data_IF_029437857718
#
_entry.id   IF_029437857718
#
_cell.length_a   1.000
_cell.length_b   1.000
_cell.length_c   1.000
_cell.angle_alpha   90.00
_cell.angle_beta   90.00
_cell.angle_gamma   90.00
#
_symmetry.space_group_name_H-M   'P 1'
#
loop_
_entity.id
_entity.type
_entity.pdbx_description
1 polymer ?
#
# COMPACT_ATOMS: atom_id res chain seq x y z
N UNK A 1 2.21 3.67 24.28
CA UNK A 1 1.09 5.08 23.78
C UNK A 1 1.94 5.39 22.31
N UNK A 2 1.19 5.00 21.22
CA UNK A 2 1.94 5.45 20.14
C UNK A 2 0.91 6.91 19.78
N UNK A 3 1.10 7.38 20.19
CA UNK A 3 0.60 8.72 19.39
C UNK A 3 0.74 9.06 17.91
N UNK A 4 1.65 8.62 17.49
CA UNK A 4 1.55 8.65 15.95
C UNK A 4 1.50 7.52 15.25
N UNK A 5 0.51 7.62 14.23
CA UNK A 5 0.19 6.49 13.45
C UNK A 5 0.60 6.59 11.78
N UNK A 6 1.54 6.53 10.89
CA UNK A 6 1.95 6.95 9.68
C UNK A 6 1.51 6.37 8.39
N UNK A 7 1.19 5.24 8.59
CA UNK A 7 0.39 4.26 7.51
C UNK A 7 -0.89 3.22 7.83
N UNK A 8 -2.04 4.55 7.21
CA UNK A 8 -2.98 3.82 7.17
C UNK A 8 -3.90 4.04 6.29
N UNK A 9 -5.01 3.00 6.00
CA UNK A 9 -5.72 3.15 4.88
C UNK A 9 -7.08 3.27 5.46
N UNK A 10 -7.90 3.84 4.35
CA UNK A 10 -9.44 4.10 4.31
C UNK A 10 -10.02 3.39 3.42
N UNK A 11 -11.43 3.36 2.92
CA UNK A 11 -12.03 2.83 2.28
C UNK A 11 -11.87 3.22 0.28
N UNK A 12 -10.68 4.09 0.83
CA UNK A 12 -10.12 5.30 -0.51
C UNK A 12 -9.78 3.99 -1.06
N UNK A 13 -9.18 2.84 -0.51
CA UNK A 13 -8.37 1.99 -1.04
C UNK A 13 -8.24 0.71 -0.41
N UNK A 14 -8.23 0.11 -0.05
CA UNK A 14 -8.49 -1.76 0.81
C UNK A 14 -8.68 -1.35 1.84
N UNK A 15 -9.05 -0.23 2.96
CA UNK A 15 -9.69 -0.13 4.56
C UNK A 15 -10.66 -0.41 4.36
N UNK A 16 -11.44 -0.49 5.47
CA UNK A 16 -12.82 -0.56 6.07
C UNK A 16 -13.66 0.77 6.68
N UNK A 17 -13.02 1.87 6.93
CA UNK A 17 -13.47 2.65 7.92
C UNK A 17 -13.13 3.92 6.72
N UNK A 18 -14.67 5.15 6.23
CA UNK A 18 -14.11 6.04 5.43
C UNK A 18 -13.19 7.13 6.23
N UNK A 19 -12.22 7.74 5.43
CA UNK A 19 -11.39 8.80 6.01
C UNK A 19 -11.88 9.42 7.11
N UNK A 20 -13.16 9.92 7.43
CA UNK A 20 -14.04 10.56 8.82
C UNK A 20 -13.95 9.91 9.72
N UNK A 21 -14.08 8.20 9.42
CA UNK A 21 -14.54 6.95 10.43
C UNK A 21 -12.93 6.92 11.03
N UNK A 22 -11.83 6.98 10.03
CA UNK A 22 -10.67 6.82 10.43
C UNK A 22 -9.97 7.95 11.26
N UNK A 23 -10.40 8.76 11.52
CA UNK A 23 -10.03 9.91 12.20
C UNK A 23 -10.39 10.13 13.17
N UNK A 24 -12.18 9.68 13.58
CA UNK A 24 -11.90 9.41 14.87
C UNK A 24 -11.87 8.07 15.61
N UNK A 25 -11.64 7.06 14.52
CA UNK A 25 -11.29 5.59 15.18
C UNK A 25 -9.63 5.73 16.05
N UNK A 26 -8.65 7.12 14.79
CA UNK A 26 -7.63 7.48 15.57
C UNK A 26 -7.48 7.58 16.74
N UNK A 27 -8.54 9.19 16.84
CA UNK A 27 -8.76 9.75 17.95
C UNK A 27 -9.00 9.07 19.17
N UNK A 28 -9.95 8.36 19.10
CA UNK A 28 -10.17 6.69 20.64
C UNK A 28 -9.40 6.16 20.56
N UNK A 29 -8.02 5.90 19.60
CA UNK A 29 -6.88 5.44 20.16
C UNK A 29 -5.93 5.74 20.36
N UNK A 30 -6.01 7.08 20.81
CA UNK A 30 -5.14 8.11 21.05
C UNK A 30 -4.06 8.91 20.04
N UNK A 31 -4.47 8.51 19.53
CA UNK A 31 -3.12 8.82 18.46
C UNK A 31 -3.43 10.27 17.90
N UNK A 32 -2.72 11.29 17.62
CA UNK A 32 -2.66 12.89 17.52
C UNK A 32 -1.68 13.36 16.57
N UNK A 33 -1.40 12.43 15.58
CA UNK A 33 -0.61 12.62 14.17
C UNK A 33 -0.92 11.26 13.81
N UNK A 34 -1.88 11.50 11.99
CA UNK A 34 -1.66 10.36 11.47
C UNK A 34 -1.67 10.58 10.21
N UNK A 35 -1.36 9.91 9.30
CA UNK A 35 -1.25 9.35 7.73
C UNK A 35 -1.95 8.89 7.78
N UNK A 36 -2.82 9.66 6.46
CA UNK A 36 -3.71 8.55 5.50
C UNK A 36 -2.47 8.61 3.70
N UNK A 37 -2.61 7.00 3.63
CA UNK A 37 -1.74 6.32 2.81
C UNK A 37 -2.53 5.16 1.93
N UNK A 38 -3.71 5.51 1.61
CA UNK A 38 -4.43 4.90 0.45
C UNK A 38 -3.40 4.56 -0.71
N UNK A 39 -3.72 3.48 -1.24
CA UNK A 39 -2.64 2.90 -1.84
C UNK A 39 -3.14 3.62 -3.42
N UNK A 40 -1.87 4.26 -4.10
CA UNK A 40 -1.89 4.83 -5.55
C UNK A 40 -3.31 5.96 -5.69
N UNK A 41 -3.63 6.73 -3.98
CA UNK A 41 -4.64 7.19 -4.13
C UNK A 41 -4.89 8.18 -2.98
N UNK A 42 -4.93 9.91 -3.14
CA UNK A 42 -4.97 11.00 -2.45
C UNK A 42 -6.13 11.41 -2.15
N UNK A 43 -7.44 11.07 -2.54
CA UNK A 43 -8.21 11.81 -2.22
C UNK A 43 -9.29 11.64 -1.07
N UNK A 44 -8.56 10.92 -0.15
CA UNK A 44 -9.43 10.66 1.06
C UNK A 44 -8.77 11.70 2.22
N UNK A 45 -7.55 12.40 1.59
CA UNK A 45 -6.79 13.22 2.33
C UNK A 45 -7.74 14.19 2.38
N UNK A 46 -8.24 14.93 1.85
CA UNK A 46 -8.90 16.35 1.90
C UNK A 46 -10.10 16.17 2.81
N UNK A 47 -10.88 14.84 2.86
CA UNK A 47 -11.66 14.57 3.89
C UNK A 47 -11.51 14.31 5.45
N UNK A 48 -10.39 13.89 5.40
CA UNK A 48 -9.85 13.31 6.54
C UNK A 48 -9.13 14.98 7.40
N UNK A 49 -8.13 15.61 6.87
CA UNK A 49 -8.45 16.81 7.36
C UNK A 49 -9.89 17.57 7.52
N UNK A 50 -10.24 18.07 6.82
CA UNK A 50 -11.61 18.36 7.08
C UNK A 50 -12.46 18.17 8.67
N UNK A 51 -12.80 17.03 8.22
CA UNK A 51 -13.42 16.54 9.72
C UNK A 51 -12.08 16.42 10.86
N UNK A 52 -10.23 16.35 10.94
CA UNK A 52 -10.01 16.61 11.92
C UNK A 52 -9.77 18.13 12.57
N UNK A 53 -10.46 18.97 11.69
CA UNK A 53 -10.87 20.38 11.83
C UNK A 53 -11.84 20.87 12.86
N UNK A 54 -13.08 19.94 12.34
CA UNK A 54 -14.32 19.85 13.56
C UNK A 54 -14.27 18.82 14.68
N UNK A 55 -13.14 18.38 15.20
CA UNK A 55 -12.57 17.93 16.64
C UNK A 55 -13.23 18.70 17.92
N UNK A 56 -13.76 18.46 18.58
CA UNK A 56 -13.89 19.67 19.89
C UNK A 56 -12.58 19.29 20.96
N UNK A 57 -12.52 20.34 21.46
CA UNK A 57 -11.54 20.37 22.48
C UNK A 57 -12.19 18.85 23.86
N UNK A 58 -10.85 18.59 24.41
CA UNK A 58 -9.67 18.05 23.84
C UNK A 58 -9.25 17.42 23.05
N UNK A 59 -9.48 17.55 22.11
CA UNK A 59 -9.45 15.98 21.00
C UNK A 59 -8.79 16.84 19.95
N UNK A 60 -7.51 16.58 19.42
CA UNK A 60 -6.93 17.05 18.21
C UNK A 60 -5.90 15.79 17.52
N UNK A 61 -6.23 16.20 16.26
CA UNK A 61 -5.08 15.05 14.94
C UNK A 61 -5.03 15.76 13.92
N UNK A 62 -3.27 15.98 14.12
CA UNK A 62 -2.88 16.28 12.95
C UNK A 62 -2.47 15.40 11.22
N UNK A 63 -3.28 15.65 10.37
CA UNK A 63 -3.18 14.81 9.43
C UNK A 63 -2.18 14.92 8.40
N UNK A 64 -1.21 14.29 8.69
CA UNK A 64 -0.05 14.19 7.43
C UNK A 64 -0.71 13.55 6.54
N UNK A 65 -0.44 14.42 5.09
CA UNK A 65 -0.47 13.95 3.50
C UNK A 65 -0.06 12.91 3.22
N UNK A 66 -0.19 11.20 2.54
CA UNK A 66 0.22 10.31 2.34
C UNK A 66 -0.25 9.75 1.54
N UNK A 67 0.50 8.87 0.77
CA UNK A 67 0.09 7.85 -0.37
C UNK A 67 0.82 6.43 0.33
N UNK A 68 0.75 5.43 -0.35
CA UNK A 68 1.45 4.13 -0.25
C UNK A 68 1.27 3.77 -1.53
N UNK A 69 2.48 3.99 -2.44
CA UNK A 69 2.67 3.93 -3.89
C UNK A 69 3.20 2.60 -4.49
N UNK A 70 2.77 1.51 -4.95
CA UNK A 70 2.49 0.32 -5.54
C UNK A 70 4.07 0.67 -6.06
N UNK A 71 4.73 -0.05 -6.57
CA UNK A 71 6.29 0.08 -7.06
C UNK A 71 6.84 -1.44 -7.20
N UNK A 72 7.78 -1.70 -8.22
CA UNK A 72 8.34 -2.69 -8.84
C UNK A 72 10.48 -2.45 -8.53
N UNK A 73 10.83 -3.23 -7.50
CA UNK A 73 11.85 -3.46 -7.66
C UNK A 73 12.26 -4.41 -8.22
N UNK A 74 13.24 -5.13 -8.94
CA UNK A 74 14.07 -6.25 -9.96
C UNK A 74 15.07 -6.49 -9.48
N UNK A 75 15.67 -7.81 -9.20
CA UNK A 75 16.96 -8.58 -8.72
C UNK A 75 17.73 -8.25 -9.73
N UNK A 76 18.69 -7.70 -10.54
CA UNK A 76 19.74 -7.32 -11.83
C UNK A 76 20.17 -8.62 -11.70
N UNK A 77 20.95 -9.95 -10.76
CA UNK A 77 20.81 -11.10 -10.79
C UNK A 77 20.12 -12.01 -11.58
N UNK A 78 18.74 -11.71 -11.57
CA UNK A 78 18.07 -12.73 -11.81
C UNK A 78 16.80 -12.35 -12.80
N UNK A 79 16.70 -11.73 -12.99
CA UNK A 79 15.65 -10.26 -13.60
C UNK A 79 14.79 -10.58 -12.85
N UNK A 80 14.43 -10.87 -11.78
CA UNK A 80 12.81 -11.47 -11.65
C UNK A 80 12.57 -10.13 -10.82
N UNK A 81 11.21 -9.62 -11.25
CA UNK A 81 10.30 -8.23 -10.49
C UNK A 81 9.95 -8.93 -9.15
N UNK A 82 9.66 -7.76 -8.12
CA UNK A 82 9.01 -8.47 -6.98
C UNK A 82 8.12 -6.49 -6.62
N UNK A 83 6.39 -6.95 -6.55
CA UNK A 83 5.78 -5.65 -6.04
C UNK A 83 6.79 -5.42 -4.60
N UNK A 84 6.77 -4.05 -4.35
CA UNK A 84 7.31 -3.37 -3.19
C UNK A 84 6.42 -2.26 -3.22
N UNK A 85 6.42 -2.19 -1.69
CA UNK A 85 5.36 -0.45 -1.76
C UNK A 85 6.26 0.84 -0.97
N UNK A 86 6.11 2.20 -1.55
CA UNK A 86 6.68 3.18 -0.76
C UNK A 86 5.99 3.86 -0.27
N UNK A 87 5.93 4.50 1.15
CA UNK A 87 4.95 5.42 1.63
C UNK A 87 5.46 6.59 1.18
N UNK A 88 4.86 7.67 0.57
CA UNK A 88 5.14 9.23 0.33
C UNK A 88 4.51 9.83 1.53
N UNK A 89 5.11 10.48 2.27
CA UNK A 89 4.64 11.75 3.44
C UNK A 89 4.89 13.05 3.23
N UNK A 90 4.05 13.64 4.04
CA UNK A 90 4.33 15.22 3.82
C UNK A 90 4.52 15.64 2.62
N UNK A 91 4.11 15.67 1.41
CA UNK A 91 4.31 16.33 0.01
C UNK A 91 4.10 17.82 0.10
N UNK A 92 5.23 18.38 0.33
CA UNK A 92 4.61 20.08 -0.11
C UNK A 92 4.18 20.09 -1.71
N UNK A 93 4.54 20.13 -2.60
CA UNK A 93 4.10 19.96 -3.95
C UNK A 93 3.67 18.85 -4.46
N UNK A 94 2.50 18.44 -4.35
CA UNK A 94 2.14 16.82 -4.96
C UNK A 94 1.69 17.15 -6.71
N UNK A 95 1.93 17.74 -7.32
CA UNK A 95 2.01 17.99 -8.97
C UNK A 95 2.46 17.31 -8.75
N UNK A 96 3.89 16.35 -8.98
CA UNK A 96 4.51 15.45 -9.85
C UNK A 96 3.80 14.29 -9.50
N UNK A 97 3.92 13.76 -8.19
CA UNK A 97 3.31 12.83 -7.77
C UNK A 97 1.61 12.78 -8.36
N UNK A 98 0.92 13.44 -8.13
CA UNK A 98 -0.54 13.50 -8.73
C UNK A 98 -0.90 13.17 -10.32
N UNK A 99 0.15 13.40 -11.01
CA UNK A 99 0.28 12.85 -12.33
C UNK A 99 0.92 11.29 -12.58
N UNK A 100 2.10 10.82 -11.67
CA UNK A 100 2.27 9.52 -11.59
C UNK A 100 1.26 9.03 -10.92
N UNK A 101 0.10 9.45 -9.95
CA UNK A 101 -0.85 8.40 -9.25
C UNK A 101 -1.73 8.12 -10.64
N UNK A 102 -1.80 9.28 -11.64
CA UNK A 102 -2.95 9.24 -12.42
C UNK A 102 -2.66 8.07 -13.59
N UNK A 103 -1.03 7.76 -14.01
CA UNK A 103 -0.55 6.58 -14.94
C UNK A 103 -1.09 5.28 -13.76
N UNK A 104 -0.89 5.46 -12.72
CA UNK A 104 -0.72 4.32 -11.63
C UNK A 104 -2.48 3.58 -11.69
N UNK A 105 -3.34 4.44 -11.71
CA UNK A 105 -4.54 3.95 -11.32
C UNK A 105 -4.83 3.48 -12.49
N UNK A 106 -4.63 3.88 -14.01
CA UNK A 106 -4.71 3.03 -15.40
C UNK A 106 -4.38 2.02 -15.01
N UNK A 107 -3.04 2.08 -14.61
CA UNK A 107 -2.13 0.34 -14.82
C UNK A 107 -3.34 -0.56 -13.61
N UNK A 108 -4.22 -0.24 -12.52
CA UNK A 108 -4.50 -0.73 -11.45
C UNK A 108 -5.39 -1.80 -12.37
N UNK A 109 -6.35 0.01 -13.33
CA UNK A 109 -7.91 -0.92 -13.44
C UNK A 109 -7.61 -1.99 -14.59
N UNK A 110 -6.93 -1.67 -15.15
CA UNK A 110 -6.33 -2.69 -16.39
C UNK A 110 -5.94 -3.90 -15.73
N UNK A 111 -5.07 -4.12 -14.94
CA UNK A 111 -4.66 -4.89 -13.98
C UNK A 111 -5.71 -5.91 -13.23
N UNK A 112 -6.81 -5.08 -12.62
CA UNK A 112 -7.95 -5.52 -11.72
C UNK A 112 -8.76 -6.34 -12.79
N UNK A 113 -8.87 -5.88 -13.60
CA UNK A 113 -9.89 -6.41 -14.72
C UNK A 113 -9.53 -7.49 -15.68
N UNK A 114 -7.71 -7.83 -15.74
CA UNK A 114 -7.10 -8.73 -16.38
C UNK A 114 -7.40 -10.30 -14.93
N UNK A 115 -7.07 -9.78 -13.76
CA UNK A 115 -7.31 -10.96 -12.76
C UNK A 115 -8.64 -11.22 -12.93
N UNK A 116 -9.46 -10.54 -12.83
CA UNK A 116 -10.97 -10.82 -12.78
C UNK A 116 -10.99 -11.82 -14.84
N UNK A 117 -10.44 -11.54 -15.10
CA UNK A 117 -11.14 -11.99 -16.74
C UNK A 117 -9.89 -13.71 -16.42
N UNK A 118 -9.16 -13.61 -15.65
CA UNK A 118 -7.99 -15.04 -15.50
C UNK A 118 -9.23 -15.75 -14.69
N UNK A 119 -9.89 -15.47 -13.68
CA UNK A 119 -10.57 -16.07 -12.16
C UNK A 119 -11.89 -16.29 -13.15
N UNK A 120 -12.36 -15.79 -13.91
CA UNK A 120 -13.57 -16.25 -14.58
C UNK A 120 -13.11 -17.79 -15.73
N UNK A 121 -12.24 -17.50 -16.27
CA UNK A 121 -11.45 -18.92 -16.63
C UNK A 121 -11.66 -20.19 -15.98
N UNK A 122 -10.82 -19.98 -14.87
CA UNK A 122 -10.69 -20.84 -13.74
C UNK A 122 -12.18 -20.87 -12.91
N UNK A 123 -12.94 -19.94 -12.71
CA UNK A 123 -14.07 -20.77 -11.65
C UNK A 123 -15.16 -20.59 -12.06
N UNK A 124 -15.30 -20.21 -13.60
CA UNK A 124 -16.69 -20.19 -14.47
C UNK A 124 -17.33 -19.19 -13.62
N UNK A 125 -17.07 -18.32 -13.24
CA UNK A 125 -17.82 -17.36 -12.47
C UNK A 125 -17.46 -15.95 -13.39
N UNK A 126 -18.14 -15.23 -13.83
CA UNK A 126 -17.64 -13.93 -13.84
C UNK A 126 -18.26 -13.03 -12.71
N UNK A 127 -16.85 -12.10 -11.81
CA UNK A 127 -17.33 -11.51 -10.76
C UNK A 127 -17.10 -9.59 -10.82
N UNK A 128 -16.16 -9.78 -11.50
CA UNK A 128 -15.75 -8.16 -12.09
C UNK A 128 -17.05 -7.39 -11.23
N UNK A 129 -18.30 -7.38 -12.00
CA UNK A 129 -19.33 -6.36 -11.28
C UNK A 129 -19.26 -6.52 -9.71
N UNK A 130 -19.33 -7.44 -9.41
CA UNK A 130 -19.47 -7.58 -7.70
C UNK A 130 -17.84 -7.17 -6.97
N UNK A 131 -17.15 -7.13 -7.48
CA UNK A 131 -15.71 -6.29 -7.28
C UNK A 131 -15.75 -4.82 -7.70
N UNK A 132 -16.71 -4.47 -8.80
CA UNK A 132 -16.50 -3.08 -8.97
C UNK A 132 -17.77 -2.11 -8.03
N UNK A 133 -18.31 -3.24 -7.27
CA UNK A 133 -19.53 -2.38 -6.68
C UNK A 133 -19.11 -2.38 -5.07
N UNK A 134 -17.52 -3.19 -5.01
CA UNK A 134 -17.24 -2.84 -3.22
C UNK A 134 -16.76 -2.05 -3.49
N UNK A 135 -16.00 -1.10 -4.24
CA UNK A 135 -15.31 0.32 -4.61
C UNK A 135 -16.30 1.20 -5.42
N UNK A 136 -17.23 1.36 -5.51
CA UNK A 136 -18.25 2.15 -5.48
C UNK A 136 -18.40 2.68 -7.43
N UNK A 137 -17.53 1.62 -8.34
CA UNK A 137 -17.71 1.83 -9.64
C UNK A 137 -16.60 2.24 -10.06
N UNK A 138 -15.08 2.25 -9.00
CA UNK A 138 -14.06 3.03 -9.40
C UNK A 138 -12.86 1.84 -9.91
N UNK A 139 -12.65 1.55 -10.95
CA UNK A 139 -11.81 0.23 -10.85
C UNK A 139 -10.87 0.35 -10.44
N UNK A 140 -9.78 1.71 -10.63
CA UNK A 140 -8.89 1.77 -10.36
C UNK A 140 -8.33 1.70 -8.79
N UNK A 141 -9.64 2.12 -7.75
CA UNK A 141 -9.63 1.46 -6.99
C UNK A 141 -9.72 -0.13 -6.14
N UNK A 142 -9.93 -0.86 -6.93
CA UNK A 142 -9.56 -2.67 -6.68
C UNK A 142 -8.56 -3.01 -6.49
N UNK A 143 -8.32 -3.63 -5.29
CA UNK A 143 -7.34 -4.31 -4.83
C UNK A 143 -7.41 -5.68 -4.42
N UNK A 144 -6.57 -6.78 -4.98
CA UNK A 144 -6.82 -7.90 -4.66
C UNK A 144 -7.41 -8.09 -3.20
N UNK A 145 -7.21 -7.51 -2.01
CA UNK A 145 -8.57 -7.98 -1.12
C UNK A 145 -9.57 -7.49 -1.64
N UNK A 146 -10.24 -6.30 -2.19
CA UNK A 146 -11.36 -6.48 -2.74
C UNK A 146 -11.88 -8.17 -3.73
N UNK A 147 -11.26 -8.37 -4.57
CA UNK A 147 -11.31 -9.30 -5.43
C UNK A 147 -11.34 -10.52 -3.86
N UNK A 148 -10.75 -11.05 -3.64
CA UNK A 148 -10.39 -11.76 -2.59
C UNK A 148 -12.26 -11.91 -1.89
N UNK A 149 -11.92 -10.68 -1.12
CA UNK A 149 -13.64 -10.26 -0.81
C UNK A 149 -14.83 -10.47 -1.81
N UNK A 150 -14.98 -10.56 -2.95
CA UNK A 150 -15.59 -10.95 -3.88
C UNK A 150 -16.13 -12.60 -4.14
N UNK A 151 -14.69 -13.13 -3.76
CA UNK A 151 -14.60 -14.10 -3.79
C UNK A 151 -15.39 -15.18 -2.68
N UNK A 152 -15.21 -14.20 -1.62
CA UNK A 152 -15.96 -14.98 -0.44
C UNK A 152 -17.63 -14.95 -0.42
N UNK A 153 -17.86 -13.46 -0.79
CA UNK A 153 -19.61 -13.25 -1.14
C UNK A 153 -20.36 -14.18 -1.80
N UNK A 154 -19.24 -14.78 -3.19
CA UNK A 154 -19.52 -15.87 -4.22
C UNK A 154 -19.39 -16.78 -3.45
N UNK A 155 -19.34 -17.78 -2.01
CA UNK A 155 -18.74 -18.68 -1.64
C UNK A 155 -18.03 -19.33 -2.41
N UNK A 156 -17.21 -19.19 -3.16
CA UNK A 156 -16.11 -19.66 -3.98
C UNK A 156 -14.94 -20.32 -2.91
N UNK A 157 -14.67 -19.34 -1.72
CA UNK A 157 -13.65 -19.71 -1.02
C UNK A 157 -14.79 -18.77 0.54
N UNK A 158 -14.55 -20.07 1.60
CA UNK A 158 -14.85 -19.25 2.91
C UNK A 158 -14.21 -18.17 3.68
N UNK A 159 -13.14 -18.04 3.16
CA UNK A 159 -12.59 -16.43 4.08
C UNK A 159 -11.05 -16.06 3.31
N UNK A 160 -10.47 -14.64 2.77
CA UNK A 160 -10.15 -14.14 2.24
C UNK A 160 -8.53 -14.92 2.21
N UNK A 161 -7.91 -15.17 3.05
CA UNK A 161 -6.50 -15.76 2.95
C UNK A 161 -7.00 -17.20 2.26
N UNK A 162 -7.64 -17.71 1.84
CA UNK A 162 -7.93 -19.10 1.04
C UNK A 162 -8.23 -18.47 -0.83
N UNK A 163 -8.49 -17.39 -1.04
CA UNK A 163 -8.50 -16.95 -2.12
C UNK A 163 -6.72 -16.12 -2.88
N UNK A 164 -6.32 -15.55 -1.66
CA UNK A 164 -4.92 -15.78 -1.70
C UNK A 164 -3.76 -17.01 -1.95
N UNK A 165 -4.32 -17.71 -1.20
CA UNK A 165 -3.47 -19.31 -1.59
C UNK A 165 -3.76 -20.20 -2.65
N UNK A 166 -5.17 -19.98 -3.03
CA UNK A 166 -5.67 -20.72 -3.99
C UNK A 166 -5.21 -20.14 -6.07
N UNK A 167 -6.09 -18.36 -5.47
CA UNK A 167 -5.83 -17.67 -6.88
C UNK A 167 -4.70 -16.88 -7.43
N UNK A 168 -4.61 -15.91 -5.81
CA UNK A 168 -4.21 -14.13 -6.38
C UNK A 168 -2.89 -14.35 -5.77
N UNK A 169 -1.84 -14.65 -5.16
CA UNK A 169 -0.46 -14.73 -4.67
C UNK A 169 0.32 -15.07 -5.80
N UNK A 170 1.57 -14.68 -5.41
CA UNK A 170 2.35 -14.79 -6.47
C UNK A 170 2.96 -16.74 -6.90
N UNK A 171 2.69 -17.34 -8.12
CA UNK A 171 2.74 -18.41 -8.75
C UNK A 171 1.82 -18.88 -8.84
N UNK A 172 0.23 -18.24 -8.46
CA UNK A 172 -1.32 -18.05 -8.88
C UNK A 172 -1.53 -17.88 -10.07
N UNK A 173 -2.64 -18.76 -11.19
CA UNK A 173 -3.49 -19.13 -12.01
C UNK A 173 -3.90 -17.32 -12.58
N UNK A 174 -4.36 -16.86 -11.30
CA UNK A 174 -4.73 -15.22 -11.65
C UNK A 174 -3.94 -14.59 -10.99
N UNK A 175 -3.13 -14.60 -10.66
CA UNK A 175 -1.50 -13.78 -10.07
C UNK A 175 -1.06 -12.96 -11.37
N UNK A 176 -1.37 -11.55 -11.73
CA UNK A 176 -1.36 -10.56 -12.69
C UNK A 176 -0.11 -9.43 -11.72
N UNK A 177 1.43 -9.45 -11.93
CA UNK A 177 2.45 -8.59 -11.81
C UNK A 177 1.40 -7.23 -11.95
N UNK A 178 2.39 -6.31 -11.17
CA UNK A 178 1.98 -4.98 -11.33
C UNK A 178 3.23 -4.16 -12.21
N UNK A 179 2.66 -3.15 -13.44
CA UNK A 179 3.67 -3.12 -14.21
C UNK A 179 3.55 -1.30 -14.22
N UNK A 180 3.87 -0.75 -12.79
CA UNK A 180 4.27 0.29 -12.00
C UNK A 180 5.58 0.80 -12.14
N UNK A 181 5.95 2.10 -11.67
CA UNK A 181 7.33 2.82 -11.68
C UNK A 181 8.38 1.88 -10.89
N UNK A 182 9.37 1.88 -11.54
CA UNK A 182 11.00 1.53 -10.75
C UNK A 182 10.90 2.23 -9.16
N UNK A 183 11.60 1.16 -8.38
CA UNK A 183 11.43 1.88 -6.77
C UNK A 183 12.46 2.87 -6.53
N UNK A 184 13.57 3.27 -7.63
CA UNK A 184 14.50 4.70 -7.95
C UNK A 184 13.56 5.54 -8.66
N UNK A 185 12.69 4.97 -9.52
CA UNK A 185 11.80 6.29 -10.78
C UNK A 185 10.83 7.05 -9.00
N UNK A 186 10.28 6.32 -8.72
CA UNK A 186 9.23 6.28 -7.27
C UNK A 186 10.07 7.21 -6.42
N UNK A 187 10.95 6.75 -5.88
CA UNK A 187 11.56 7.66 -4.63
C UNK A 187 12.42 9.42 -5.71
N UNK A 188 12.27 9.14 -6.89
CA UNK A 188 12.51 10.49 -7.52
C UNK A 188 11.15 11.94 -7.68
N UNK A 189 10.08 10.78 -7.74
CA UNK A 189 9.02 11.59 -8.17
C UNK A 189 8.70 12.02 -6.88
N UNK A 190 8.90 11.56 -5.54
CA UNK A 190 8.33 11.94 -4.20
C UNK A 190 9.59 12.65 -3.71
N UNK A 191 10.53 12.93 -3.89
CA UNK A 191 11.46 14.19 -3.74
C UNK A 191 11.17 15.33 -4.71
N UNK A 192 10.76 14.65 -5.88
CA UNK A 192 10.25 16.08 -6.21
C UNK A 192 8.79 16.75 -6.30
N UNK A 193 8.07 15.83 -5.46
CA UNK A 193 6.99 16.45 -4.32
C UNK A 193 7.60 17.18 -3.91
N UNK A 194 8.65 17.10 -3.04
CA UNK A 194 8.87 17.58 -1.60
C UNK A 194 8.38 16.93 -0.61
N UNK A 195 8.22 15.49 -0.37
CA UNK A 195 8.17 14.70 0.34
C UNK A 195 9.68 14.00 0.68
N UNK A 196 9.02 12.85 1.91
CA UNK A 196 9.58 11.53 2.38
C UNK A 196 9.21 10.64 1.87
N UNK A 197 10.54 9.65 1.16
CA UNK A 197 10.05 8.30 0.55
C UNK A 197 10.69 7.37 1.66
N UNK A 198 9.64 6.72 2.32
CA UNK A 198 9.63 5.55 3.29
C UNK A 198 9.00 3.91 2.79
N UNK A 199 10.21 2.96 3.17
CA UNK A 199 10.24 1.52 2.43
C UNK A 199 8.88 0.78 3.73
N UNK A 200 7.75 0.09 2.68
CA UNK A 200 6.85 0.06 3.57
C UNK A 200 6.87 -1.50 3.93
N UNK A 201 6.88 -1.91 5.24
CA UNK A 201 6.43 -3.55 5.88
C UNK A 201 7.55 -4.20 4.62
N UNK A 202 8.81 -3.90 5.12
CA UNK A 202 9.62 -5.17 4.51
C UNK A 202 9.52 -6.62 4.52
N UNK A 203 9.20 -6.96 5.73
CA UNK A 203 9.39 -8.13 6.02
C UNK A 203 8.05 -8.77 5.76
N UNK A 204 6.58 -7.84 5.29
CA UNK A 204 5.62 -8.80 4.96
C UNK A 204 5.77 -9.53 3.88
N UNK A 205 6.92 -8.96 2.26
CA UNK A 205 6.99 -9.34 1.45
C UNK A 205 7.70 -10.97 1.62
N UNK A 206 6.99 -11.77 0.32
CA UNK A 206 7.83 -13.33 0.04
C UNK A 206 8.90 -12.79 -0.41
N UNK A 207 10.07 -12.53 0.19
CA UNK A 207 11.51 -12.25 0.28
C UNK A 207 12.29 -12.99 1.04
N UNK A 208 13.41 -13.99 0.57
CA UNK A 208 14.85 -14.25 1.63
C UNK A 208 15.07 -13.28 2.35
N UNK A 209 15.81 -13.16 3.36
CA UNK A 209 16.72 -12.22 3.77
C UNK A 209 17.77 -11.56 2.62
N UNK A 210 18.23 -12.25 2.25
CA UNK A 210 19.01 -11.82 1.14
C UNK A 210 18.16 -10.75 0.20
N UNK A 211 17.50 -11.63 -0.22
CA UNK A 211 16.75 -10.36 -1.33
C UNK A 211 15.92 -8.80 -0.38
N UNK A 212 15.71 -8.97 0.68
CA UNK A 212 15.29 -7.95 1.69
C UNK A 212 16.56 -6.70 1.89
N UNK A 213 17.76 -7.78 2.43
CA UNK A 213 19.00 -6.70 2.28
C UNK A 213 19.46 -5.90 0.74
N UNK A 214 19.21 -6.91 -0.26
CA UNK A 214 19.59 -6.16 -1.50
C UNK A 214 17.82 -5.00 -1.91
N UNK A 215 16.92 -4.92 -0.98
CA UNK A 215 15.73 -3.84 -1.47
C UNK A 215 16.05 -3.15 -0.62
N UNK A 216 16.57 -2.91 0.55
CA UNK A 216 16.73 -2.35 1.17
C UNK A 216 18.20 -1.20 0.48
N UNK A 217 19.10 -1.72 0.48
CA UNK A 217 20.32 -1.64 -0.43
C UNK A 217 20.00 -0.60 -1.38
N UNK A 218 19.34 -0.66 -2.75
CA UNK A 218 18.76 -0.21 -3.42
C UNK A 218 18.28 0.61 -3.26
N UNK A 219 16.73 0.59 -1.95
CA UNK A 219 16.06 1.71 -1.96
C UNK A 219 16.66 3.06 -1.33
N UNK A 220 17.91 2.58 -0.50
CA UNK A 220 18.68 3.50 0.46
C UNK A 220 20.10 4.37 -0.84
N UNK A 221 20.54 3.43 -1.43
CA UNK A 221 21.39 4.68 -2.94
C UNK A 221 20.49 4.90 -3.78
N UNK A 222 19.08 4.74 -3.99
CA UNK A 222 18.19 6.01 -4.40
C UNK A 222 17.94 7.26 -4.00
N UNK A 223 18.01 7.27 -2.76
CA UNK A 223 17.83 8.18 -1.78
C UNK A 223 16.52 7.86 -1.01
N UNK A 224 16.22 6.43 -0.51
CA UNK A 224 14.80 6.62 -0.03
C UNK A 224 15.72 7.23 1.88
N UNK A 225 14.61 7.62 1.62
CA UNK A 225 14.72 8.88 3.28
C UNK A 225 14.75 7.56 5.39
N UNK A 226 13.68 6.63 4.94
CA UNK A 226 13.26 6.00 5.82
C UNK A 226 12.93 4.52 5.49
N UNK A 227 13.03 3.58 6.56
CA UNK A 227 11.72 2.39 6.44
C UNK A 227 10.90 1.99 7.84
N UNK A 228 9.84 1.21 7.45
CA UNK A 228 9.04 0.94 8.18
C UNK A 228 9.34 0.17 9.22
N UNK A 229 9.94 0.22 10.56
CA UNK A 229 10.03 -0.96 11.54
C UNK A 229 9.32 -2.32 11.07
N UNK A 230 9.71 -3.63 11.24
CA UNK A 230 8.95 -4.79 11.61
C UNK A 230 7.98 -4.93 12.65
N UNK A 231 6.74 -5.53 12.68
CA UNK A 231 5.85 -5.70 14.09
C UNK A 231 6.43 -6.65 15.09
N UNK A 232 6.44 -6.43 16.48
CA UNK A 232 6.93 -6.94 17.54
C UNK A 232 6.90 -8.67 17.33
N UNK A 233 5.48 -8.96 16.78
CA UNK A 233 5.34 -10.26 16.22
C UNK A 233 6.49 -11.04 15.72
N UNK A 234 7.52 -10.20 14.46
CA UNK A 234 8.15 -10.81 13.88
C UNK A 234 9.11 -11.46 14.34
N UNK A 235 10.10 -12.74 14.05
CA UNK A 235 11.28 -12.79 14.65
C UNK A 235 12.31 -12.31 15.09
N UNK A 236 12.63 -11.93 16.27
CA UNK A 236 13.99 -11.49 16.81
C UNK A 236 14.97 -11.13 15.86
N UNK A 237 15.62 -12.31 15.19
CA UNK A 237 16.43 -12.18 13.99
C UNK A 237 16.24 -11.15 12.80
N UNK A 238 14.66 -11.20 12.74
CA UNK A 238 14.47 -10.21 11.38
C UNK A 238 14.66 -9.23 11.73
N UNK A 239 14.03 -8.88 13.11
CA UNK A 239 14.01 -7.50 13.70
C UNK A 239 15.48 -6.92 13.67
N UNK A 240 15.99 -7.40 14.29
CA UNK A 240 17.76 -7.15 14.38
C UNK A 240 18.54 -7.26 12.99
N UNK A 241 18.04 -7.57 11.77
CA UNK A 241 18.71 -7.33 10.14
C UNK A 241 18.00 -6.13 9.97
N UNK A 242 16.69 -5.70 9.88
CA UNK A 242 16.31 -4.24 9.89
C UNK A 242 17.16 -3.19 10.40
N UNK A 243 17.26 -3.22 12.18
CA UNK A 243 17.91 -2.55 12.50
C UNK A 243 19.37 -2.38 12.29
N UNK A 244 20.05 -3.25 12.00
CA UNK A 244 21.25 -3.37 11.28
C UNK A 244 21.28 -2.32 9.89
N UNK A 245 20.40 -2.17 9.00
CA UNK A 245 20.20 -2.11 7.73
C UNK A 245 20.06 -0.72 7.86
N UNK A 246 19.05 -0.21 9.34
CA UNK A 246 18.76 1.13 9.24
C UNK A 246 20.06 1.96 9.52
N UNK A 247 20.95 1.63 10.78
CA UNK A 247 22.17 1.46 10.63
C UNK A 247 22.82 1.98 10.09
N UNK A 248 23.05 0.91 9.09
CA UNK A 248 24.41 1.04 8.12
C UNK A 248 24.12 1.77 6.92
N UNK A 249 23.14 2.07 6.76
CA UNK A 249 22.24 3.04 5.54
C UNK A 249 22.06 4.18 6.00
N UNK A 250 21.62 4.70 7.19
CA UNK A 250 21.11 5.88 8.42
C UNK A 250 19.27 6.04 7.66
N UNK A 251 18.97 5.05 7.57
CA UNK A 251 17.22 4.68 7.21
C UNK A 251 16.25 5.69 8.25
#
# INVERSE_FOLDING_TARGET
MHGIDLHTHSNISDGTLSPEALVHAAVAAGVHTLALTDHDNMDGIQRAKACSMTLEAPYSLRIIPGVEISSQWSRPATKKSYGVHVVALGMQNPAPLLQMLEQQKRIRAARARHICHLLTDIIQVDIYEQVLALVEGEPDRITRTHIAKALVQQQIVSRPQQAFDRYLKEGKKAFVNFEGLGLAETIQVIHASRGFAVLAHPTRYTLSATNIRYLVELFAESGGDAIELPPASDPTSTRQMIDRLIQQYAL
#
